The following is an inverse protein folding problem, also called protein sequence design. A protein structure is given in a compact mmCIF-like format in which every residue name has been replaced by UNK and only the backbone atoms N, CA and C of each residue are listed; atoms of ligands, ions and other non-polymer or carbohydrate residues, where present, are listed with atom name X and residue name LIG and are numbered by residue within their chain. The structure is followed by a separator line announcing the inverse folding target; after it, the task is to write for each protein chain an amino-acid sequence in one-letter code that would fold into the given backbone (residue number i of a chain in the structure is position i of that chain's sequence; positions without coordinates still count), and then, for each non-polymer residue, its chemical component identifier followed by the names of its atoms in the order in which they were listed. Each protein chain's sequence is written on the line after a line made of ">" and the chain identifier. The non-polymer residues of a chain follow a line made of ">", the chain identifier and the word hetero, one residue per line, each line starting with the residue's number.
data_IF_889862235818
#
_entry.id   IF_889862235818
#
_cell.length_a   1.000
_cell.length_b   1.000
_cell.length_c   1.000
_cell.angle_alpha   90.00
_cell.angle_beta   90.00
_cell.angle_gamma   90.00
#
_symmetry.space_group_name_H-M   'P 1'
#
loop_
_entity.id
_entity.type
_entity.pdbx_description
1 polymer ?
#
# COMPACT_ATOMS: atom_id res chain seq x y z
N UNK A 1 0.92 34.09 12.47
CA UNK A 1 0.36 33.17 11.09
C UNK A 1 1.05 31.72 10.77
N UNK A 2 2.36 31.70 11.33
CA UNK A 2 2.90 30.68 10.35
C UNK A 2 2.21 29.06 11.15
N UNK A 3 1.70 29.30 12.46
CA UNK A 3 1.04 28.16 13.31
C UNK A 3 -0.44 27.82 12.51
N UNK A 4 -1.37 29.03 11.79
CA UNK A 4 -2.48 28.83 11.28
C UNK A 4 -2.32 28.12 9.75
N UNK A 5 -1.56 28.94 9.19
CA UNK A 5 -0.61 27.64 7.64
C UNK A 5 -0.61 26.36 8.20
N UNK A 6 0.41 26.05 9.29
CA UNK A 6 0.60 24.73 9.23
C UNK A 6 -0.66 23.85 9.54
N UNK A 7 -1.34 24.74 9.98
CA UNK A 7 -3.06 23.69 10.94
C UNK A 7 -3.80 23.17 9.03
N UNK A 8 -3.56 24.73 8.33
CA UNK A 8 -4.49 24.58 7.07
C UNK A 8 -3.97 23.48 6.41
N UNK A 9 -2.38 23.32 6.23
CA UNK A 9 -2.13 22.21 5.95
C UNK A 9 -2.30 20.84 5.99
N UNK A 10 -2.31 20.69 7.47
CA UNK A 10 -2.35 19.24 7.86
C UNK A 10 -3.94 19.27 7.74
N UNK A 11 -5.01 19.94 7.52
CA UNK A 11 -6.00 19.58 8.26
C UNK A 11 -6.42 19.23 6.11
N UNK A 12 -5.50 20.13 5.23
CA UNK A 12 -5.91 19.74 3.74
C UNK A 12 -5.76 18.58 3.37
N UNK A 13 -4.25 18.73 3.68
CA UNK A 13 -3.45 16.62 3.23
C UNK A 13 -4.64 15.75 3.68
N UNK A 14 -5.03 15.72 4.92
CA UNK A 14 -5.94 14.70 5.66
C UNK A 14 -7.70 14.95 4.48
N UNK A 15 -7.57 15.75 4.59
CA UNK A 15 -9.03 15.86 3.61
C UNK A 15 -8.86 15.20 1.93
N UNK A 16 -7.47 15.87 1.50
CA UNK A 16 -7.23 15.53 -0.02
C UNK A 16 -7.46 13.89 -0.04
N UNK A 17 -6.28 13.35 1.05
CA UNK A 17 -5.93 11.70 0.99
C UNK A 17 -7.34 10.75 0.99
N UNK A 18 -8.50 11.41 1.70
CA UNK A 18 -9.79 10.68 2.22
C UNK A 18 -10.76 11.46 1.25
N UNK A 19 -11.28 12.14 0.76
CA UNK A 19 -11.60 12.91 -0.50
C UNK A 19 -11.53 12.34 -2.09
N UNK A 20 -9.80 12.03 -2.25
CA UNK A 20 -9.26 11.06 -3.27
C UNK A 20 -10.31 9.91 -3.32
N UNK A 21 -10.39 9.24 -2.39
CA UNK A 21 -10.79 7.55 -2.60
C UNK A 21 -12.31 7.60 -2.60
N UNK A 22 -12.74 8.50 -1.80
CA UNK A 22 -14.45 8.83 -2.39
C UNK A 22 -14.65 8.96 -3.95
N UNK A 23 -14.14 10.19 -4.31
CA UNK A 23 -13.90 10.53 -5.64
C UNK A 23 -13.91 9.29 -6.73
N UNK A 24 -12.73 8.58 -6.10
CA UNK A 24 -12.38 7.49 -7.24
C UNK A 24 -13.34 6.13 -7.24
N UNK A 25 -14.44 5.71 -5.89
CA UNK A 25 -15.21 5.46 -5.65
C UNK A 25 -16.19 5.77 -6.63
N UNK A 26 -16.69 6.85 -6.42
CA UNK A 26 -17.98 7.58 -7.04
C UNK A 26 -17.88 7.54 -9.07
N UNK A 27 -16.59 7.68 -8.89
CA UNK A 27 -16.36 7.90 -10.53
C UNK A 27 -16.07 6.13 -10.86
N UNK A 28 -16.40 5.04 -10.48
CA UNK A 28 -15.94 4.05 -10.61
C UNK A 28 -17.28 3.01 -10.50
N UNK A 29 -17.44 3.45 -9.40
CA UNK A 29 -19.31 2.95 -9.24
C UNK A 29 -20.18 2.90 -10.19
N UNK A 30 -19.80 4.24 -11.18
CA UNK A 30 -20.73 4.79 -12.33
C UNK A 30 -20.45 3.73 -13.59
N UNK A 31 -19.30 3.06 -13.08
CA UNK A 31 -19.36 2.06 -14.88
C UNK A 31 -19.63 0.59 -14.35
N UNK A 32 -19.41 0.24 -13.09
CA UNK A 32 -19.06 -0.96 -12.88
C UNK A 32 -20.16 -1.71 -11.81
N UNK A 33 -20.31 -3.07 -12.04
CA UNK A 33 -21.35 -3.67 -11.04
C UNK A 33 -20.62 -4.18 -9.70
N UNK A 34 -21.46 -4.07 -9.03
CA UNK A 34 -21.48 -4.69 -7.41
C UNK A 34 -21.90 -5.59 -7.21
N UNK A 35 -21.48 -7.06 -6.75
CA UNK A 35 -21.75 -8.16 -6.18
C UNK A 35 -20.41 -8.16 -4.80
N UNK A 36 -21.72 -8.93 -3.86
CA UNK A 36 -21.21 -8.80 -2.32
C UNK A 36 -20.14 -7.98 -1.64
N UNK A 37 -20.82 -6.55 -2.77
CA UNK A 37 -19.75 -5.42 -1.83
C UNK A 37 -18.94 -5.42 -2.44
N UNK A 38 -18.21 -5.84 -3.23
CA UNK A 38 -17.15 -6.00 -4.08
C UNK A 38 -17.67 -5.10 -5.78
N UNK A 39 -16.72 -3.99 -6.20
CA UNK A 39 -16.82 -3.38 -7.30
C UNK A 39 -15.97 -3.75 -8.65
N UNK A 40 -17.05 -4.64 -9.43
CA UNK A 40 -15.80 -4.83 -10.39
C UNK A 40 -15.92 -4.15 -11.91
N UNK A 41 -14.74 -3.43 -12.41
CA UNK A 41 -14.43 -2.35 -13.32
C UNK A 41 -14.04 -3.30 -14.55
N UNK A 42 -14.56 -3.19 -15.31
CA UNK A 42 -13.25 -3.84 -17.13
C UNK A 42 -12.78 -3.49 -17.09
N UNK A 43 -11.37 -4.80 -17.16
CA UNK A 43 -9.90 -4.21 -16.97
C UNK A 43 -9.25 -5.23 -18.09
N UNK A 44 -8.32 -5.37 -18.39
CA UNK A 44 -7.62 -6.08 -19.38
C UNK A 44 -6.71 -7.03 -18.35
N UNK A 45 -6.04 -6.29 -17.96
CA UNK A 45 -5.30 -6.20 -16.60
C UNK A 45 -6.12 -6.55 -15.26
N UNK A 46 -5.96 -7.96 -14.70
CA UNK A 46 -6.62 -8.18 -13.34
C UNK A 46 -5.86 -7.91 -12.40
N UNK A 47 -6.80 -6.72 -11.23
CA UNK A 47 -5.87 -6.02 -10.32
C UNK A 47 -7.19 -5.97 -9.36
N UNK A 48 -6.63 -5.55 -7.75
CA UNK A 48 -7.11 -4.89 -6.56
C UNK A 48 -7.04 -3.63 -6.08
N UNK A 49 -7.64 -3.09 -6.02
CA UNK A 49 -7.12 -2.33 -4.35
C UNK A 49 -8.70 -1.82 -3.67
N UNK A 50 -8.33 -1.72 -2.58
CA UNK A 50 -8.72 -1.81 -1.30
C UNK A 50 -8.75 -0.01 -1.01
N UNK A 51 -10.07 0.74 -1.20
CA UNK A 51 -10.57 1.69 -0.75
C UNK A 51 -11.06 1.81 0.78
N UNK A 52 -9.78 1.78 1.60
CA UNK A 52 -9.62 1.81 3.27
C UNK A 52 -10.83 3.21 3.91
N UNK A 53 -10.59 4.00 3.48
CA UNK A 53 -11.41 5.19 3.84
C UNK A 53 -12.97 4.81 3.48
N UNK A 54 -13.73 4.39 2.08
CA UNK A 54 -15.00 4.06 1.57
C UNK A 54 -15.61 2.39 2.40
N UNK A 55 -14.36 2.06 2.67
CA UNK A 55 -14.90 0.32 3.25
C UNK A 55 -15.27 -0.67 2.18
N UNK A 56 -14.45 -0.51 0.89
CA UNK A 56 -14.99 -1.04 -0.07
C UNK A 56 -13.59 -1.78 -1.26
N UNK A 57 -13.64 -3.01 -1.72
CA UNK A 57 -12.69 -3.30 -2.75
C UNK A 57 -13.32 -3.37 -3.84
N UNK A 58 -12.08 -3.42 -5.11
CA UNK A 58 -12.44 -2.82 -6.12
C UNK A 58 -11.81 -3.65 -7.07
N UNK A 59 -12.55 -4.19 -8.17
CA UNK A 59 -11.71 -5.24 -8.77
C UNK A 59 -11.33 -4.63 -10.12
N UNK A 60 -10.36 -4.78 -10.74
CA UNK A 60 -10.06 -4.46 -12.09
C UNK A 60 -9.99 -5.79 -12.97
N UNK A 61 -11.60 -6.15 -13.35
CA UNK A 61 -11.15 -7.04 -14.13
C UNK A 61 -12.53 -8.24 -14.36
N UNK A 62 -12.56 -9.44 -14.51
CA UNK A 62 -13.80 -10.04 -14.78
C UNK A 62 -13.98 -10.64 -13.54
N UNK A 63 -15.69 -10.86 -12.72
CA UNK A 63 -15.88 -11.88 -11.91
C UNK A 63 -14.77 -12.79 -11.93
N UNK A 64 -13.88 -13.35 -10.51
CA UNK A 64 -13.53 -14.67 -10.49
C UNK A 64 -12.10 -14.56 -11.36
N UNK A 65 -11.45 -12.99 -11.72
CA UNK A 65 -10.21 -13.17 -12.51
C UNK A 65 -9.07 -13.07 -11.03
N UNK A 66 -9.40 -12.93 -9.86
CA UNK A 66 -8.61 -12.60 -8.94
C UNK A 66 -8.60 -13.96 -8.15
N UNK A 67 -6.90 -14.33 -7.66
CA UNK A 67 -6.75 -15.62 -6.62
C UNK A 67 -7.53 -14.92 -5.40
N UNK A 68 -7.95 -16.36 -5.01
CA UNK A 68 -8.75 -16.27 -3.28
C UNK A 68 -7.40 -15.33 -2.47
N UNK A 69 -6.04 -15.71 -2.76
CA UNK A 69 -4.93 -14.62 -1.92
C UNK A 69 -5.50 -13.37 -2.31
N UNK A 70 -5.22 -12.82 -3.03
CA UNK A 70 -5.66 -11.89 -3.95
C UNK A 70 -7.09 -10.73 -2.98
N UNK A 71 -7.88 -11.60 -2.87
CA UNK A 71 -9.30 -11.03 -2.20
C UNK A 71 -8.91 -11.09 -1.02
N UNK A 72 -8.19 -11.76 -0.20
CA UNK A 72 -8.00 -11.74 1.26
C UNK A 72 -7.06 -11.06 1.55
N UNK A 73 -6.11 -10.38 0.83
CA UNK A 73 -4.73 -9.53 1.05
C UNK A 73 -6.07 -8.14 1.36
N UNK A 74 -6.53 -7.67 -0.49
CA UNK A 74 -7.40 -6.71 0.01
C UNK A 74 -8.15 -6.06 0.99
N UNK A 75 -9.21 -7.50 1.53
CA UNK A 75 -10.07 -7.55 2.43
C UNK A 75 -9.08 -7.03 4.05
N UNK A 76 -7.88 -7.51 4.07
CA UNK A 76 -7.72 -7.53 5.28
C UNK A 76 -6.67 -5.35 5.22
N UNK A 77 -6.92 -4.78 4.43
CA UNK A 77 -6.50 -3.66 3.94
C UNK A 77 -7.88 -3.06 4.45
N UNK A 78 -8.88 -3.14 4.58
CA UNK A 78 -9.90 -2.47 5.18
C UNK A 78 -10.19 -2.76 6.67
N UNK A 79 -9.38 -3.91 7.22
CA UNK A 79 -9.85 -3.46 9.01
C UNK A 79 -8.40 -2.62 8.70
N UNK A 80 -7.84 -2.16 8.48
CA UNK A 80 -6.42 -1.25 8.68
C UNK A 80 -6.68 0.54 8.33
N UNK A 81 -7.64 0.69 8.59
CA UNK A 81 -8.24 1.96 8.67
C UNK A 81 -7.58 3.14 9.69
N UNK A 82 -7.15 2.25 10.80
CA UNK A 82 -6.58 3.33 11.94
C UNK A 82 -5.13 3.75 11.20
N UNK A 83 -4.50 2.36 10.62
CA UNK A 83 -2.97 2.53 10.24
C UNK A 83 -2.87 3.28 8.81
N UNK A 84 -4.04 3.38 8.08
CA UNK A 84 -3.99 4.57 6.87
C UNK A 84 -3.99 5.89 7.15
N UNK A 85 -5.08 5.68 8.53
CA UNK A 85 -5.69 7.32 9.19
C UNK A 85 -4.03 7.71 9.90
N UNK A 86 -3.19 6.84 10.64
CA UNK A 86 -2.51 7.26 11.11
C UNK A 86 -0.97 7.84 10.30
N UNK A 87 -0.69 7.17 9.09
CA UNK A 87 -0.24 7.31 7.73
C UNK A 87 -0.20 8.70 7.21
N UNK A 88 -1.60 9.20 7.13
CA UNK A 88 -1.71 10.28 6.40
C UNK A 88 -1.53 11.37 7.77
N UNK A 89 -1.98 11.44 8.98
CA UNK A 89 -1.72 12.33 10.31
C UNK A 89 -0.03 12.67 10.00
N UNK A 90 0.80 11.74 10.19
CA UNK A 90 2.21 11.86 10.00
C UNK A 90 2.63 12.62 8.68
N UNK A 91 2.21 12.32 7.57
CA UNK A 91 2.65 12.83 6.66
C UNK A 91 2.04 13.96 6.47
N UNK A 92 0.69 14.82 6.78
CA UNK A 92 0.31 15.45 6.80
C UNK A 92 0.85 16.82 8.08
N UNK A 93 1.14 16.54 9.24
CA UNK A 93 2.23 16.55 10.33
C UNK A 93 3.35 17.34 9.67
N UNK A 94 4.01 16.22 9.29
CA UNK A 94 5.62 16.61 8.40
C UNK A 94 5.59 17.62 7.53
N UNK A 95 4.73 17.87 6.38
CA UNK A 95 4.17 18.60 5.66
C UNK A 95 3.97 20.04 6.06
N UNK A 96 3.38 19.79 7.33
CA UNK A 96 2.68 20.64 8.01
C UNK A 96 3.88 21.90 8.72
N UNK A 97 4.95 21.13 9.13
CA UNK A 97 6.10 21.61 9.88
C UNK A 97 7.38 21.90 9.38
N UNK A 98 7.64 21.66 8.17
CA UNK A 98 8.93 21.42 7.56
C UNK A 98 8.37 22.78 6.15
N UNK A 99 10.09 23.14 5.96
CA UNK A 99 9.75 24.13 4.64
C UNK A 99 10.04 22.70 3.79
N UNK A 100 9.78 23.29 2.59
CA UNK A 100 9.32 22.65 1.50
C UNK A 100 11.13 21.87 0.83
N UNK A 101 12.12 21.60 1.43
CA UNK A 101 13.17 21.40 0.78
C UNK A 101 13.67 20.04 0.08
N UNK A 102 14.08 19.64 -0.51
CA UNK A 102 14.50 18.37 -1.10
C UNK A 102 14.75 17.14 -0.44
N UNK A 103 15.24 17.58 0.85
CA UNK A 103 15.53 16.38 2.00
C UNK A 103 14.52 15.91 2.75
N UNK A 104 13.74 17.09 3.09
CA UNK A 104 12.41 16.65 4.14
C UNK A 104 11.11 15.70 3.21
N UNK A 105 11.58 16.43 2.06
CA UNK A 105 10.56 15.48 1.05
C UNK A 105 10.84 13.94 0.87
N UNK A 106 12.40 13.66 0.74
CA UNK A 106 12.62 12.32 0.56
C UNK A 106 12.47 11.58 2.18
N UNK A 107 12.62 12.50 3.08
CA UNK A 107 12.18 11.47 4.30
C UNK A 107 11.06 11.11 4.55
N UNK A 108 10.16 12.17 4.18
CA UNK A 108 8.82 11.97 3.94
C UNK A 108 8.40 10.65 3.15
N UNK A 109 8.98 10.94 2.49
CA UNK A 109 8.62 9.38 0.86
C UNK A 109 8.76 8.47 1.44
N UNK A 110 10.95 7.93 2.15
CA UNK A 110 11.28 6.57 2.90
C UNK A 110 10.16 6.33 4.21
N UNK A 111 9.94 7.38 4.87
CA UNK A 111 8.72 6.87 5.86
C UNK A 111 7.40 6.30 5.53
N UNK A 112 6.95 6.93 4.50
CA UNK A 112 5.24 6.73 3.83
C UNK A 112 5.83 4.78 3.44
N UNK A 113 7.32 4.64 2.67
CA UNK A 113 7.56 3.27 2.01
C UNK A 113 7.67 2.91 3.23
N UNK A 114 8.72 2.87 4.13
CA UNK A 114 8.54 2.30 5.22
C UNK A 114 6.93 1.71 6.14
N UNK A 115 6.73 2.39 6.44
CA UNK A 115 4.99 1.89 6.39
C UNK A 115 4.31 1.30 6.03
N UNK A 116 4.37 1.35 4.43
CA UNK A 116 3.27 0.41 3.58
C UNK A 116 3.90 -0.80 3.67
N UNK A 117 5.40 -0.81 3.63
CA UNK A 117 5.86 -2.36 3.18
C UNK A 117 5.12 -3.50 4.78
N UNK A 118 5.09 -2.65 6.20
CA UNK A 118 4.70 -3.57 7.08
C UNK A 118 3.05 -3.65 7.02
N UNK A 119 2.02 -2.66 6.44
CA UNK A 119 1.12 -3.01 6.03
C UNK A 119 0.75 -3.76 5.04
N UNK A 120 1.12 -4.11 4.12
CA UNK A 120 1.67 -5.31 3.10
C UNK A 120 1.92 -6.50 3.65
N UNK A 121 2.59 -6.32 4.49
CA UNK A 121 3.11 -7.60 5.14
C UNK A 121 1.81 -7.77 5.69
N UNK A 122 1.43 -7.72 7.04
CA UNK A 122 0.42 -7.99 7.59
C UNK A 122 -0.65 -8.29 6.49
N UNK A 123 -0.99 -7.25 5.18
CA UNK A 123 -2.06 -7.88 5.00
C UNK A 123 -1.97 -9.76 4.01
N UNK A 124 -0.64 -9.65 3.22
CA UNK A 124 -0.23 -10.78 2.95
C UNK A 124 0.00 -11.92 3.99
N UNK A 125 0.03 -11.79 5.43
CA UNK A 125 0.31 -12.92 6.29
C UNK A 125 -1.06 -13.01 6.51
N UNK A 126 -2.27 -12.17 6.95
CA UNK A 126 -3.50 -12.34 6.69
C UNK A 126 -3.86 -13.54 5.42
N UNK A 127 -3.33 -13.62 4.52
CA UNK A 127 -3.77 -13.56 3.04
C UNK A 127 -3.16 -15.43 3.30
N UNK A 128 -2.32 -15.54 3.68
CA UNK A 128 -1.24 -16.63 3.40
C UNK A 128 -1.76 -17.80 4.74
N UNK A 129 -2.32 -17.21 5.98
CA UNK A 129 -3.27 -18.41 6.57
C UNK A 129 -4.32 -18.70 5.69
N UNK A 130 -4.88 -17.56 4.91
CA UNK A 130 -6.14 -18.29 4.48
C UNK A 130 -6.14 -18.85 3.44
N UNK A 131 -5.08 -18.65 2.22
CA UNK A 131 -4.94 -19.25 1.04
C UNK A 131 -3.56 -19.69 0.72
N UNK A 132 -3.32 -20.53 -0.25
CA UNK A 132 -1.90 -21.45 -0.04
C UNK A 132 -0.99 -20.77 -1.15
N UNK A 133 -1.59 -19.99 -2.08
CA UNK A 133 -0.58 -19.58 -3.42
C UNK A 133 -0.32 -18.11 -3.00
N UNK A 134 0.66 -17.67 -3.42
CA UNK A 134 1.11 -16.64 -3.64
C UNK A 134 2.34 -16.48 -5.07
N UNK A 135 1.90 -15.51 -6.22
CA UNK A 135 2.61 -15.63 -7.27
C UNK A 135 3.19 -14.79 -7.59
N UNK A 136 5.24 -14.95 -7.31
CA UNK A 136 5.80 -13.84 -7.77
C UNK A 136 6.19 -13.56 -9.48
N UNK A 137 6.06 -12.36 -9.63
CA UNK A 137 6.27 -12.17 -10.75
C UNK A 137 7.57 -11.73 -11.26
N UNK A 138 8.49 -11.47 -10.61
CA UNK A 138 10.00 -10.53 -10.67
C UNK A 138 11.20 -11.45 -9.76
N UNK A 139 12.29 -12.16 -10.42
CA UNK A 139 13.18 -12.97 -9.68
C UNK A 139 13.83 -11.59 -8.93
N UNK A 140 14.60 -12.54 -7.59
CA UNK A 140 16.14 -11.36 -7.53
C UNK A 140 16.91 -10.75 -8.10
N UNK A 141 16.95 -9.47 -8.14
CA UNK A 141 18.11 -8.97 -8.88
C UNK A 141 19.11 -9.10 -7.98
N UNK A 142 20.42 -9.59 -9.24
CA UNK A 142 21.97 -9.82 -8.36
C UNK A 142 22.71 -8.62 -8.00
N UNK A 143 22.49 -7.21 -8.62
CA UNK A 143 22.94 -5.96 -8.13
C UNK A 143 22.20 -5.84 -6.70
N UNK A 144 23.44 -5.62 -5.57
CA UNK A 144 22.71 -4.65 -4.60
C UNK A 144 21.86 -3.37 -5.17
N UNK A 145 22.52 -2.60 -5.84
CA UNK A 145 21.94 -1.35 -5.95
C UNK A 145 20.73 -1.14 -6.57
N UNK A 146 20.41 -2.60 -7.24
CA UNK A 146 18.85 -2.46 -8.00
C UNK A 146 17.95 -3.18 -6.99
N UNK A 147 18.37 -4.24 -6.10
CA UNK A 147 17.88 -4.81 -4.92
C UNK A 147 17.23 -3.21 -3.98
N UNK A 148 18.06 -2.68 -3.54
CA UNK A 148 17.56 -1.04 -2.73
C UNK A 148 16.54 -0.39 -3.95
N UNK A 149 16.46 -0.14 -5.07
CA UNK A 149 16.04 0.51 -5.51
C UNK A 149 14.60 0.01 -5.85
N UNK A 150 14.42 -1.30 -5.93
CA UNK A 150 13.42 -2.44 -5.79
C UNK A 150 12.31 -2.32 -4.80
N UNK A 151 13.23 -1.81 -2.93
CA UNK A 151 12.61 -1.63 -2.24
C UNK A 151 11.79 -0.52 -2.31
N UNK A 152 12.95 1.21 -2.48
CA UNK A 152 12.54 1.78 -2.02
C UNK A 152 11.79 2.63 -3.30
N UNK A 153 11.57 2.18 -4.30
CA UNK A 153 11.11 3.07 -5.75
C UNK A 153 9.07 1.98 -5.63
N UNK A 154 9.11 0.77 -4.96
CA UNK A 154 7.67 0.40 -5.10
C UNK A 154 6.94 0.84 -3.20
N UNK A 155 5.82 1.00 -2.97
CA UNK A 155 5.55 0.72 -2.15
C UNK A 155 5.06 -1.04 -1.40
N UNK A 156 5.51 -1.78 -2.45
CA UNK A 156 5.45 -3.46 -1.75
C UNK A 156 6.60 -3.88 -1.82
N UNK A 157 6.60 -4.50 -0.65
CA UNK A 157 7.65 -5.30 -0.65
C UNK A 157 8.16 -6.04 -2.06
N UNK A 158 9.39 -6.44 -2.36
CA UNK A 158 9.74 -7.23 -3.78
C UNK A 158 9.04 -8.75 -3.61
N UNK A 159 8.68 -9.02 -4.32
CA UNK A 159 7.94 -10.27 -4.68
C UNK A 159 9.13 -11.59 -4.95
N UNK A 160 9.72 -11.59 -4.61
CA UNK A 160 11.20 -12.40 -4.43
C UNK A 160 11.35 -13.07 -2.76
N UNK A 161 10.89 -11.79 -2.13
CA UNK A 161 10.76 -11.62 -0.41
C UNK A 161 9.59 -12.01 -0.17
N UNK A 162 8.67 -11.79 -0.49
CA UNK A 162 7.29 -12.29 -0.36
C UNK A 162 6.66 -13.72 -0.54
N UNK A 163 7.59 -14.22 -1.41
CA UNK A 163 7.11 -15.45 -1.29
C UNK A 163 8.41 -16.62 -0.64
N UNK A 164 9.11 -15.79 0.06
CA UNK A 164 10.24 -16.86 1.16
C UNK A 164 9.64 -17.07 2.02
N UNK A 165 9.60 -18.12 2.87
CA UNK A 165 9.37 -18.47 4.12
C UNK A 165 10.13 -17.78 5.18
N UNK A 166 11.00 -16.99 5.21
CA UNK A 166 11.70 -15.68 6.40
C UNK A 166 10.33 -14.59 6.17
N UNK A 167 10.18 -14.27 4.97
CA UNK A 167 9.06 -13.03 5.20
C UNK A 167 8.06 -13.62 5.94
N UNK A 168 7.14 -14.74 6.00
CA UNK A 168 6.11 -14.75 6.78
C UNK A 168 7.24 -15.06 8.49
N UNK A 169 7.96 -14.88 8.83
CA UNK A 169 8.52 -15.60 10.23
C UNK A 169 9.13 -14.13 10.74
N UNK A 170 9.85 -13.08 10.13
CA UNK A 170 10.41 -12.18 10.22
C UNK A 170 10.13 -10.66 9.79
N UNK A 171 10.02 -9.52 10.79
CA UNK A 171 9.93 -8.67 10.62
C UNK A 171 10.67 -7.58 9.30
N UNK A 172 9.45 -6.78 8.29
CA UNK A 172 9.98 -6.57 7.08
C UNK A 172 11.20 -5.75 7.03
N UNK A 173 11.50 -4.63 7.81
CA UNK A 173 12.67 -4.33 7.96
C UNK A 173 13.76 -4.64 8.24
N UNK A 174 14.16 -6.04 9.04
CA UNK A 174 15.21 -6.84 9.07
C UNK A 174 15.31 -7.42 7.67
N UNK A 175 14.58 -7.84 7.25
CA UNK A 175 14.28 -8.59 5.61
C UNK A 175 14.64 -7.47 4.45
N UNK A 176 14.45 -6.10 4.81
CA UNK A 176 15.22 -4.87 3.72
C UNK A 176 16.42 -5.41 3.89
N UNK A 177 17.28 -4.92 5.06
CA UNK A 177 18.43 -4.88 5.77
C UNK A 177 18.97 -6.11 5.39
N UNK A 178 18.74 -7.66 5.61
CA UNK A 178 19.41 -8.87 5.23
C UNK A 178 19.88 -8.27 3.45
N UNK A 179 18.35 -8.42 2.68
CA UNK A 179 18.88 -8.17 1.32
C UNK A 179 19.52 -7.38 0.82
N UNK A 180 19.95 -6.25 1.49
CA UNK A 180 20.22 -5.06 0.94
C UNK A 180 21.75 -5.19 0.92
N UNK A 181 22.33 -6.25 2.27
CA UNK A 181 23.43 -6.37 2.75
C UNK A 181 23.95 -8.02 2.68
N UNK A 182 23.09 -9.35 2.49
CA UNK A 182 23.62 -9.96 1.69
C UNK A 182 24.04 -10.39 0.57
N UNK A 183 24.96 -11.13 -0.05
CA UNK A 183 24.90 -11.08 -1.48
C UNK A 183 23.94 -11.86 -2.15
#
# INVERSE_FOLDING_TARGET
>A
MKILISLIMLISVLLIGIIKQYTQYIIIRKRAKEHDGIIYAESETPNAAALTFVNKIIIYGKLGSLSKFALLHESYHLKQKKLALLQLIIMAFFTSLLSYSLFFLITIYLSYIMINWKIEQDADLYAFKNATTYEARYPRPKSRIIRFLVWILDSHPPDYIRISEEYRRKNIYYLFLKDIFTA
#
